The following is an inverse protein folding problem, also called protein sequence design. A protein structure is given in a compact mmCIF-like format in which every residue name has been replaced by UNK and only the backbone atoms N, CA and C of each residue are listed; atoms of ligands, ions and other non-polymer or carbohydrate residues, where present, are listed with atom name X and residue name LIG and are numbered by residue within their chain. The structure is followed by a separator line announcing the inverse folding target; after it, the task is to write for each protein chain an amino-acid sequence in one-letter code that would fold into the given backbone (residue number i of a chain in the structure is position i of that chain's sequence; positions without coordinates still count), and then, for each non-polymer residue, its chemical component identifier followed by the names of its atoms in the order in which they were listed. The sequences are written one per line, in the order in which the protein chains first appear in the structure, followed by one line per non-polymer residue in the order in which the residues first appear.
data_IF_257391391372
#
_entry.id   IF_257391391372
#
_cell.length_a   1.000
_cell.length_b   1.000
_cell.length_c   1.000
_cell.angle_alpha   90.00
_cell.angle_beta   90.00
_cell.angle_gamma   90.00
#
_symmetry.space_group_name_H-M   'P 1'
#
loop_
_entity.id
_entity.type
_entity.pdbx_description
1 polymer ?
#
# COMPACT_ATOMS: atom_id res chain seq x y z
N UNK A 1 17.71 -4.15 -4.31
CA UNK A 1 16.88 -2.57 -3.75
C UNK A 1 15.46 -3.07 -2.77
N UNK A 2 14.82 -4.12 -3.69
CA UNK A 2 13.15 -4.43 -3.14
C UNK A 2 12.89 -4.64 -1.93
N UNK A 3 13.80 -5.60 -1.70
CA UNK A 3 14.15 -6.79 -0.17
C UNK A 3 14.18 -5.84 0.69
N UNK A 4 15.53 -5.10 0.57
CA UNK A 4 16.27 -3.93 1.44
C UNK A 4 15.23 -3.08 1.90
N UNK A 5 14.35 -2.47 0.78
CA UNK A 5 13.19 -1.61 1.01
C UNK A 5 11.96 -2.07 2.03
N UNK A 6 11.69 -3.63 1.47
CA UNK A 6 10.72 -4.36 2.28
C UNK A 6 10.85 -4.25 3.51
N UNK A 7 12.33 -5.00 4.05
CA UNK A 7 12.42 -5.48 5.37
C UNK A 7 12.93 -3.86 5.84
N UNK A 8 13.11 -2.91 5.41
CA UNK A 8 13.39 -1.28 6.26
C UNK A 8 12.02 -1.62 6.60
N UNK A 9 10.98 -1.55 5.94
CA UNK A 9 9.46 -0.83 6.35
C UNK A 9 9.01 -1.42 6.85
N UNK A 10 8.96 -2.89 7.40
CA UNK A 10 8.52 -3.74 8.30
C UNK A 10 9.20 -3.72 9.50
N UNK A 11 10.59 -3.87 9.84
CA UNK A 11 11.17 -3.27 10.97
C UNK A 11 10.79 -2.55 11.96
N UNK A 12 10.87 -0.89 11.04
CA UNK A 12 10.54 0.73 11.36
C UNK A 12 8.57 0.17 11.80
N UNK A 13 7.87 -0.32 11.14
CA UNK A 13 6.80 -0.65 11.88
C UNK A 13 6.28 -1.92 13.06
N UNK A 14 7.60 -2.47 13.17
CA UNK A 14 7.54 -3.43 14.39
C UNK A 14 8.15 -2.54 15.61
N UNK A 15 9.33 -1.61 15.10
CA UNK A 15 9.81 -0.83 16.36
C UNK A 15 8.55 0.40 16.83
N UNK A 16 8.01 1.00 15.75
CA UNK A 16 6.91 1.61 15.74
C UNK A 16 5.59 1.22 16.83
N UNK A 17 5.74 0.05 16.86
CA UNK A 17 4.65 -1.06 17.66
C UNK A 17 4.90 -1.56 18.59
N UNK A 18 6.26 -1.18 18.73
CA UNK A 18 6.48 -2.15 19.52
C UNK A 18 6.47 -3.69 19.91
N UNK A 19 6.35 -4.19 18.98
CA UNK A 19 6.47 -5.81 18.79
C UNK A 19 7.23 -6.64 18.15
N UNK A 20 8.59 -5.88 18.39
CA UNK A 20 9.95 -6.78 18.69
C UNK A 20 10.16 -7.41 19.36
N UNK A 21 10.20 -9.05 18.75
CA UNK A 21 10.86 -10.08 19.85
C UNK A 21 11.78 -9.91 20.27
N UNK A 22 12.00 -9.38 22.17
CA UNK A 22 13.16 -9.08 22.37
C UNK A 22 12.84 -8.67 23.95
N UNK A 23 13.55 -8.77 25.34
CA UNK A 23 13.56 -8.02 26.55
C UNK A 23 13.97 -6.35 26.40
N UNK A 24 13.60 -5.69 26.95
CA UNK A 24 13.58 -4.02 26.40
C UNK A 24 15.27 -3.65 27.10
N UNK A 25 15.90 -4.08 27.49
CA UNK A 25 17.29 -3.68 27.25
C UNK A 25 18.28 -4.38 26.19
N UNK A 26 17.55 -4.72 25.25
CA UNK A 26 18.03 -5.26 23.83
C UNK A 26 17.78 -4.39 22.61
N UNK A 27 16.75 -3.27 23.39
CA UNK A 27 16.10 -2.20 22.04
C UNK A 27 17.00 -1.99 21.15
N UNK A 28 18.23 -1.29 21.81
CA UNK A 28 19.84 -1.07 20.96
C UNK A 28 20.65 -2.23 20.36
N UNK A 29 20.07 -2.50 20.96
CA UNK A 29 20.83 -4.19 19.53
C UNK A 29 19.75 -4.21 18.70
N UNK A 30 18.98 -4.28 18.85
CA UNK A 30 17.74 -4.76 17.73
C UNK A 30 17.82 -3.26 16.74
N UNK A 31 17.61 -2.24 17.58
CA UNK A 31 17.80 -1.03 16.40
C UNK A 31 18.91 -1.12 15.70
N UNK A 32 20.24 -1.27 16.15
CA UNK A 32 21.39 -1.44 15.61
C UNK A 32 21.51 -2.07 14.08
N UNK A 33 20.50 -3.21 14.21
CA UNK A 33 20.10 -4.32 12.60
C UNK A 33 19.69 -3.72 11.77
N UNK A 34 18.27 -2.95 12.32
CA UNK A 34 17.84 -1.71 11.07
C UNK A 34 18.84 -0.49 10.75
N UNK A 35 20.04 -0.10 11.25
CA UNK A 35 20.86 0.74 11.25
C UNK A 35 21.80 0.04 9.98
N UNK A 36 22.32 -1.27 10.35
CA UNK A 36 23.23 -1.72 9.39
C UNK A 36 22.91 -3.06 7.86
N UNK A 37 21.22 -2.24 8.01
CA UNK A 37 21.10 -3.31 6.53
C UNK A 37 21.76 -2.43 5.58
N UNK A 38 22.26 -3.14 4.92
CA UNK A 38 23.38 -2.66 3.32
C UNK A 38 22.65 -3.48 2.60
N UNK A 39 23.73 -3.21 1.51
CA UNK A 39 23.62 -4.01 0.08
C UNK A 39 24.36 -5.35 -0.02
N UNK A 40 24.87 -5.87 1.69
CA UNK A 40 25.65 -7.04 1.72
C UNK A 40 25.37 -7.80 3.16
N UNK A 41 24.38 -7.10 4.27
CA UNK A 41 24.41 -7.78 5.37
C UNK A 41 22.78 -7.88 5.47
N UNK A 42 21.83 -7.05 4.57
CA UNK A 42 20.48 -7.60 4.37
C UNK A 42 20.04 -9.05 4.60
N UNK A 43 20.65 -10.22 3.92
CA UNK A 43 20.21 -11.26 4.02
C UNK A 43 20.23 -12.22 4.95
N UNK A 44 21.32 -12.02 5.95
CA UNK A 44 22.07 -12.40 7.16
C UNK A 44 20.71 -11.90 8.02
N UNK A 45 21.01 -10.43 8.40
CA UNK A 45 19.33 -9.44 8.58
C UNK A 45 17.96 -10.54 8.62
N UNK A 46 17.87 -10.45 7.29
CA UNK A 46 16.78 -11.45 7.37
C UNK A 46 16.07 -12.97 7.38
N UNK A 47 17.64 -13.27 7.67
CA UNK A 47 17.59 -14.52 7.98
C UNK A 47 16.99 -14.55 9.69
N UNK A 48 17.71 -14.18 10.46
CA UNK A 48 17.72 -13.50 11.42
C UNK A 48 16.60 -13.16 12.22
N UNK A 49 15.94 -12.64 11.45
CA UNK A 49 14.84 -11.91 10.88
C UNK A 49 13.74 -13.32 10.78
N UNK A 50 13.67 -14.16 10.16
CA UNK A 50 13.15 -15.53 9.85
C UNK A 50 13.44 -16.49 11.04
N UNK A 51 14.47 -16.40 11.34
CA UNK A 51 14.68 -17.39 12.32
C UNK A 51 13.75 -16.97 13.80
N UNK A 52 13.47 -15.51 14.20
CA UNK A 52 12.82 -15.31 15.32
C UNK A 52 11.34 -15.96 15.27
N UNK A 53 10.42 -16.15 14.67
CA UNK A 53 9.64 -16.70 14.42
C UNK A 53 9.74 -18.04 13.74
N UNK A 54 8.63 -18.67 14.87
CA UNK A 54 8.26 -20.16 13.77
C UNK A 54 7.48 -19.94 12.63
N UNK A 55 6.44 -18.99 12.47
CA UNK A 55 5.51 -19.24 11.69
C UNK A 55 6.37 -18.76 10.15
N UNK A 56 7.88 -17.90 10.29
CA UNK A 56 8.48 -17.57 9.27
C UNK A 56 9.43 -18.56 8.62
N UNK A 57 9.48 -20.02 9.49
CA UNK A 57 10.48 -21.03 9.13
C UNK A 57 10.47 -21.51 7.78
N UNK A 58 9.13 -21.47 7.71
CA UNK A 58 8.89 -21.70 5.73
C UNK A 58 9.47 -21.43 4.84
N UNK A 59 10.39 -20.12 5.23
CA UNK A 59 11.16 -19.22 4.35
C UNK A 59 12.75 -19.29 4.59
N UNK A 60 13.18 -20.04 5.48
CA UNK A 60 14.60 -20.49 5.57
C UNK A 60 15.22 -21.16 4.74
N UNK A 61 14.35 -22.68 3.96
CA UNK A 61 15.22 -23.07 3.20
C UNK A 61 15.87 -22.24 1.69
N UNK A 62 14.62 -21.39 1.29
CA UNK A 62 15.30 -20.14 0.52
C UNK A 62 16.39 -19.23 0.72
N UNK A 63 17.07 -19.18 1.65
CA UNK A 63 17.85 -19.05 2.22
C UNK A 63 19.29 -19.45 2.42
N UNK A 64 18.85 -20.39 2.54
CA UNK A 64 19.92 -21.47 3.17
C UNK A 64 20.62 -21.92 1.86
N UNK A 65 20.35 -22.00 0.66
CA UNK A 65 20.76 -22.02 -0.36
C UNK A 65 22.17 -21.84 -0.66
N UNK A 66 23.24 -22.54 -1.13
CA UNK A 66 24.40 -22.26 -0.74
C UNK A 66 25.12 -20.61 -1.44
N UNK A 67 24.64 -20.40 -2.18
CA UNK A 67 24.89 -18.58 -2.87
C UNK A 67 23.57 -17.42 -2.33
N UNK A 68 22.59 -17.96 -1.78
CA UNK A 68 22.27 -16.37 -1.44
C UNK A 68 22.68 -15.42 -1.22
N UNK A 69 22.32 -14.13 -1.72
CA UNK A 69 21.48 -13.34 -2.33
C UNK A 69 21.97 -13.70 -4.01
N UNK A 70 22.77 -14.23 -4.62
CA UNK A 70 23.57 -14.87 -5.53
C UNK A 70 23.03 -16.15 -6.42
N UNK A 71 22.22 -16.73 -5.43
CA UNK A 71 21.56 -17.84 -5.99
C UNK A 71 20.38 -17.57 -7.08
N UNK A 72 19.35 -18.85 -7.17
CA UNK A 72 18.22 -19.20 -8.12
C UNK A 72 17.38 -18.19 -7.90
N UNK A 73 16.89 -17.52 -9.18
CA UNK A 73 16.31 -16.49 -9.16
C UNK A 73 14.54 -16.58 -8.50
N UNK A 74 13.84 -18.09 -8.20
CA UNK A 74 13.01 -19.06 -7.69
C UNK A 74 12.74 -18.26 -6.02
N UNK A 75 14.24 -18.77 -5.36
CA UNK A 75 14.60 -18.36 -3.85
C UNK A 75 14.55 -16.97 -3.89
N UNK A 76 14.92 -16.22 -4.51
CA UNK A 76 14.84 -14.86 -4.79
C UNK A 76 12.96 -14.29 -4.38
N UNK A 77 12.68 -14.39 -5.47
CA UNK A 77 10.75 -14.45 -5.30
C UNK A 77 9.95 -15.01 -4.32
N UNK A 78 10.49 -16.08 -3.81
CA UNK A 78 9.73 -16.78 -2.90
C UNK A 78 9.72 -15.97 -1.41
N UNK A 79 11.01 -15.54 -0.93
CA UNK A 79 11.68 -14.54 -0.08
C UNK A 79 10.83 -13.21 -0.43
N UNK A 80 10.73 -12.68 -1.72
CA UNK A 80 10.14 -11.33 -2.08
C UNK A 80 8.42 -11.59 -1.32
N UNK A 81 8.18 -12.42 -2.24
CA UNK A 81 6.57 -12.94 -2.18
C UNK A 81 6.45 -12.88 -0.16
N UNK A 82 6.95 -13.05 0.76
CA UNK A 82 6.98 -13.39 1.98
C UNK A 82 7.07 -12.05 2.70
N UNK A 83 8.01 -11.29 2.50
CA UNK A 83 8.45 -9.79 2.49
C UNK A 83 7.29 -8.65 1.70
N UNK A 84 6.61 -9.28 1.08
CA UNK A 84 5.45 -8.40 0.39
C UNK A 84 3.90 -8.89 1.01
N UNK A 85 3.87 -10.13 1.67
CA UNK A 85 3.06 -10.72 2.46
C UNK A 85 3.19 -9.97 3.81
N UNK A 86 4.22 -9.88 4.40
CA UNK A 86 4.58 -9.11 5.59
C UNK A 86 4.04 -7.29 5.49
N UNK A 87 5.23 -7.09 4.64
CA UNK A 87 4.69 -5.53 4.56
C UNK A 87 3.15 -5.33 4.15
N UNK A 88 1.95 -6.26 3.82
CA UNK A 88 0.80 -5.92 3.53
C UNK A 88 -0.29 -6.01 4.82
N UNK A 89 0.41 -6.70 5.66
CA UNK A 89 0.50 -6.34 7.04
C UNK A 89 0.28 -5.58 8.07
N UNK A 90 1.51 -4.80 7.69
CA UNK A 90 2.04 -3.15 8.18
C UNK A 90 0.36 -2.25 8.41
N UNK A 91 0.53 -1.39 9.31
CA UNK A 91 -0.75 -0.24 9.13
C UNK A 91 -0.81 0.48 7.88
N UNK A 92 0.40 0.61 7.78
CA UNK A 92 0.96 1.73 6.35
C UNK A 92 0.41 1.36 5.60
N UNK A 93 0.05 -0.03 4.87
CA UNK A 93 -0.67 -0.90 4.10
C UNK A 93 -1.66 -0.95 3.84
N UNK A 94 -2.06 -1.20 5.30
CA UNK A 94 -3.75 -1.26 5.85
C UNK A 94 -4.46 0.04 5.70
N UNK A 95 -3.87 0.97 6.13
CA UNK A 95 -4.54 2.56 5.71
C UNK A 95 -4.78 2.87 4.77
N UNK A 96 -3.80 2.52 3.82
CA UNK A 96 -3.50 2.96 2.24
C UNK A 96 -4.19 2.03 1.68
N UNK A 97 -4.79 1.12 2.05
CA UNK A 97 -5.65 -0.19 1.20
C UNK A 97 -6.88 0.22 1.88
N UNK A 98 -7.49 0.41 3.04
CA UNK A 98 -8.63 1.07 3.60
C UNK A 98 -9.27 2.75 2.83
N UNK A 99 -8.41 3.14 2.99
CA UNK A 99 -8.15 4.84 1.89
C UNK A 99 -8.61 4.80 0.57
N UNK A 100 -8.09 3.61 -0.25
CA UNK A 100 -8.61 3.64 -1.11
C UNK A 100 -10.29 3.21 -1.82
N UNK A 101 -10.26 4.49 -2.10
CA UNK A 101 -11.99 5.01 -2.45
C UNK A 101 -12.32 5.77 -1.63
N UNK A 102 -12.17 6.44 0.05
CA UNK A 102 -12.25 7.50 0.50
C UNK A 102 -11.10 8.48 -0.40
N UNK A 103 -12.16 9.54 -1.17
CA UNK A 103 -11.85 10.52 -1.39
C UNK A 103 -11.33 11.50 -0.68
N UNK A 104 -9.76 12.06 -0.30
CA UNK A 104 -9.89 13.17 0.57
C UNK A 104 -9.99 14.54 -0.06
N UNK A 105 -10.78 15.35 -0.03
CA UNK A 105 -11.52 16.52 0.10
C UNK A 105 -10.34 18.14 0.12
N UNK A 106 -9.95 18.62 -1.57
CA UNK A 106 -9.26 19.59 -0.61
C UNK A 106 -10.38 20.55 0.17
N UNK A 107 -9.49 21.23 1.01
CA UNK A 107 -10.37 22.48 2.10
C UNK A 107 -10.54 23.38 1.48
N UNK A 108 -10.12 24.04 -0.05
CA UNK A 108 -10.59 25.16 -0.07
C UNK A 108 -11.20 25.09 -1.79
N UNK A 109 -12.60 26.19 -1.63
CA UNK A 109 -12.71 26.08 -3.62
C UNK A 109 -12.16 26.02 -4.37
N UNK A 110 -12.10 24.69 -4.91
CA UNK A 110 -11.09 24.77 -6.40
C UNK A 110 -11.17 26.11 -7.41
N UNK A 111 -12.70 27.17 -7.07
CA UNK A 111 -12.85 27.59 -8.09
C UNK A 111 -11.74 29.40 -7.57
N UNK A 112 -12.49 29.44 -6.57
CA UNK A 112 -11.91 30.79 -5.55
C UNK A 112 -10.83 30.75 -4.41
N UNK A 113 -10.66 29.66 -4.28
CA UNK A 113 -9.81 29.31 -2.98
C UNK A 113 -9.61 30.02 -2.30
N UNK A 114 -10.59 29.89 -1.39
CA UNK A 114 -11.09 30.32 -0.29
C UNK A 114 -12.06 29.01 0.60
N UNK A 115 -11.75 29.20 2.03
CA UNK A 115 -12.41 28.10 2.76
C UNK A 115 -13.74 28.34 3.53
N UNK A 116 -14.66 27.73 3.54
CA UNK A 116 -16.12 28.35 3.66
C UNK A 116 -16.70 26.95 3.88
N UNK A 117 -18.07 26.72 3.71
CA UNK A 117 -19.43 25.77 3.34
C UNK A 117 -19.21 25.37 1.35
N UNK A 118 -18.51 24.15 2.00
CA UNK A 118 -18.17 23.75 0.55
C UNK A 118 -19.00 22.36 0.26
N UNK A 119 -19.20 22.15 -0.91
CA UNK A 119 -19.94 20.93 -1.71
C UNK A 119 -18.67 20.23 -1.96
N UNK A 120 -18.97 18.83 -1.61
CA UNK A 120 -17.74 17.81 -2.30
C UNK A 120 -18.22 16.94 -3.92
N UNK A 121 -17.19 17.02 -4.35
CA UNK A 121 -17.46 16.11 -5.63
C UNK A 121 -17.38 14.64 -5.74
N UNK A 122 -18.13 13.87 -5.66
CA UNK A 122 -18.06 12.44 -5.47
C UNK A 122 -17.09 11.54 -6.50
N UNK A 123 -16.57 11.98 -7.21
CA UNK A 123 -15.69 11.47 -8.47
C UNK A 123 -14.37 12.10 -8.11
N UNK A 124 -13.52 13.38 -7.63
CA UNK A 124 -12.73 13.51 -7.67
C UNK A 124 -11.99 14.59 -5.79
N UNK A 125 -11.10 14.85 -5.83
CA UNK A 125 -10.86 16.00 -4.26
C UNK A 125 -11.62 16.92 -4.23
N UNK A 126 -12.15 17.77 -5.53
CA UNK A 126 -12.38 18.77 -5.57
C UNK A 126 -13.85 19.30 -4.93
N UNK A 127 -13.51 20.10 -4.44
CA UNK A 127 -14.91 20.96 -3.67
C UNK A 127 -15.27 22.62 -3.96
N UNK A 128 -16.30 22.85 -4.08
CA UNK A 128 -17.03 23.80 -4.60
C UNK A 128 -17.72 25.12 -3.27
N UNK A 129 -17.46 26.29 -3.61
CA UNK A 129 -18.69 27.25 -2.95
C UNK A 129 -20.37 27.01 -4.08
N UNK A 130 -21.79 26.61 -3.31
CA UNK A 130 -23.22 26.45 -3.98
C UNK A 130 -23.03 27.64 -5.39
N UNK A 131 -22.58 28.75 -4.99
CA UNK A 131 -22.40 29.98 -5.84
C UNK A 131 -21.02 29.72 -7.04
N UNK A 132 -19.90 28.67 -6.53
CA UNK A 132 -18.54 28.46 -7.43
C UNK A 132 -19.14 27.81 -8.47
N UNK A 133 -19.97 26.85 -8.29
CA UNK A 133 -20.49 25.60 -9.18
C UNK A 133 -21.01 26.38 -10.91
N UNK A 134 -21.05 25.47 -11.51
CA UNK A 134 -21.90 26.43 -13.07
C UNK A 134 -23.08 24.78 -13.11
N UNK A 135 -23.84 25.33 -13.47
CA UNK A 135 -24.67 26.31 -12.69
C UNK A 135 -24.98 26.92 -11.16
N UNK A 136 -24.78 28.10 -11.24
CA UNK A 136 -25.14 27.82 -9.58
C UNK A 136 -26.10 27.58 -8.36
N UNK A 137 -25.56 26.56 -7.81
CA UNK A 137 -26.90 25.99 -6.76
C UNK A 137 -27.13 27.00 -5.84
N UNK A 138 -28.74 26.67 -5.69
CA UNK A 138 -29.29 27.51 -4.25
C UNK A 138 -29.02 26.98 -2.72
N UNK A 139 -29.24 25.25 -2.82
CA UNK A 139 -29.41 24.63 -2.12
C UNK A 139 -28.09 23.10 -2.76
N UNK A 140 -28.03 22.79 -1.44
CA UNK A 140 -27.29 21.56 -1.23
C UNK A 140 -28.22 20.36 -2.00
N UNK A 141 -27.67 19.50 -2.98
CA UNK A 141 -28.19 18.69 -3.78
C UNK A 141 -28.68 17.53 -2.86
N UNK A 142 -29.90 16.98 -2.89
CA UNK A 142 -30.08 15.44 -2.18
C UNK A 142 -29.78 14.23 -2.66
N UNK A 143 -29.11 14.61 -3.60
CA UNK A 143 -28.80 13.28 -4.23
C UNK A 143 -27.70 13.48 -4.56
N UNK A 144 -26.63 12.34 -5.42
CA UNK A 144 -25.53 12.27 -5.40
C UNK A 144 -25.02 13.57 -6.30
N UNK A 145 -24.15 14.26 -6.34
CA UNK A 145 -23.34 15.64 -7.01
C UNK A 145 -22.09 15.48 -7.53
N UNK A 146 -22.18 15.65 -8.78
CA UNK A 146 -20.57 15.78 -9.58
C UNK A 146 -19.77 17.10 -9.91
N UNK A 147 -18.78 17.59 -10.12
CA UNK A 147 -18.34 18.62 -10.41
C UNK A 147 -18.27 18.86 -11.75
N UNK A 148 -18.47 20.08 -12.67
CA UNK A 148 -18.63 20.16 -13.88
C UNK A 148 -17.07 19.27 -15.05
N UNK A 149 -16.32 19.53 -14.39
CA UNK A 149 -14.96 18.52 -14.57
C UNK A 149 -14.94 17.30 -14.73
N UNK A 150 -15.51 16.68 -13.89
CA UNK A 150 -15.67 14.91 -13.72
C UNK A 150 -16.92 14.99 -14.61
N UNK A 151 -18.30 15.69 -14.74
CA UNK A 151 -19.74 14.89 -15.97
C UNK A 151 -18.66 14.97 -17.18
N UNK A 152 -17.93 16.15 -17.29
CA UNK A 152 -17.18 16.70 -18.69
C UNK A 152 -16.01 15.51 -19.13
N UNK A 153 -15.40 14.97 -18.53
CA UNK A 153 -14.64 13.58 -18.74
C UNK A 153 -15.02 11.95 -18.58
N UNK A 154 -16.63 11.89 -18.08
CA UNK A 154 -17.12 10.70 -18.25
C UNK A 154 -17.29 10.52 -19.65
N UNK A 155 -16.51 9.70 -20.06
CA UNK A 155 -16.45 8.72 -21.91
C UNK A 155 -17.75 7.80 -21.67
N UNK A 156 -18.81 8.16 -22.80
CA UNK A 156 -19.55 6.74 -22.96
C UNK A 156 -18.97 5.39 -23.17
N UNK A 157 -19.20 4.19 -22.67
CA UNK A 157 -18.38 3.07 -22.55
C UNK A 157 -17.04 2.71 -22.43
N UNK A 158 -16.80 3.69 -21.67
CA UNK A 158 -15.24 3.43 -20.71
C UNK A 158 -15.23 3.59 -19.29
N UNK A 159 -15.38 2.13 -19.01
CA UNK A 159 -16.22 1.34 -17.62
C UNK A 159 -14.81 1.93 -16.83
N UNK A 160 -14.60 1.93 -15.78
CA UNK A 160 -13.54 1.26 -14.93
C UNK A 160 -13.22 -0.18 -15.00
N UNK A 161 -12.05 -0.46 -15.18
CA UNK A 161 -11.60 -1.80 -15.27
C UNK A 161 -11.40 -2.42 -13.46
N UNK A 162 -11.77 -1.95 -12.80
CA UNK A 162 -12.27 -2.68 -11.31
C UNK A 162 -13.41 -3.05 -11.50
N UNK A 163 -13.47 -4.85 -11.39
CA UNK A 163 -14.69 -5.72 -11.38
C UNK A 163 -15.30 -4.95 -9.85
N UNK A 164 -16.84 -5.93 -10.02
CA UNK A 164 -17.65 -5.31 -8.64
C UNK A 164 -17.12 -5.77 -7.52
N UNK A 165 -16.42 -7.26 -8.05
CA UNK A 165 -15.41 -8.02 -6.95
C UNK A 165 -14.56 -7.27 -6.29
N UNK A 166 -13.53 -6.62 -7.31
CA UNK A 166 -12.62 -6.02 -7.04
C UNK A 166 -12.64 -4.36 -6.02
N UNK A 167 -13.87 -3.84 -5.99
CA UNK A 167 -14.47 -3.15 -5.40
C UNK A 167 -14.99 -3.36 -3.82
N UNK A 168 -15.24 -4.04 -4.08
CA UNK A 168 -16.03 -4.80 -2.71
C UNK A 168 -14.97 -5.66 -1.78
N UNK A 169 -13.88 -6.38 -2.45
CA UNK A 169 -12.75 -6.98 -1.94
C UNK A 169 -11.50 -6.16 -2.57
N UNK A 170 -10.91 -5.72 -2.33
CA UNK A 170 -9.62 -5.33 -2.80
C UNK A 170 -8.63 -6.74 -2.79
N UNK A 171 -8.52 -7.13 -3.78
CA UNK A 171 -6.93 -8.03 -4.21
C UNK A 171 -5.87 -7.92 -3.78
N UNK A 172 -5.52 -7.49 -2.47
CA UNK A 172 -3.75 -7.29 -2.47
C UNK A 172 -3.33 -8.17 -3.47
N UNK A 173 -3.47 -9.09 -3.76
CA UNK A 173 -2.53 -9.78 -4.82
C UNK A 173 -3.62 -10.20 -6.20
N UNK A 174 -3.52 -9.60 -7.37
CA UNK A 174 -4.01 -10.07 -8.38
C UNK A 174 -3.89 -11.77 -8.92
N UNK A 175 -4.66 -12.07 -9.00
CA UNK A 175 -4.27 -13.92 -9.26
C UNK A 175 -4.05 -13.24 -10.83
N UNK A 176 -3.03 -14.32 -11.69
CA UNK A 176 -2.33 -14.44 -12.82
C UNK A 176 -3.71 -14.19 -13.69
N UNK A 177 -3.85 -12.93 -14.43
CA UNK A 177 -4.77 -12.59 -15.75
C UNK A 177 -5.01 -13.60 -16.81
N UNK A 178 -4.06 -14.69 -16.42
CA UNK A 178 -4.22 -16.14 -17.38
C UNK A 178 -2.21 -15.97 -17.56
N UNK A 179 -2.54 -17.90 -18.19
CA UNK A 179 -0.97 -18.54 -18.40
C UNK A 179 -1.06 -18.09 -19.35
N UNK A 180 0.67 -18.13 -20.50
CA UNK A 180 0.83 -18.31 -21.39
C UNK A 180 0.56 -19.69 -22.13
N UNK A 181 0.48 -19.56 -23.58
CA UNK A 181 0.55 -21.21 -24.08
C UNK A 181 1.72 -22.10 -23.60
N UNK A 182 2.50 -21.60 -22.81
CA UNK A 182 2.82 -22.72 -21.47
C UNK A 182 2.61 -23.33 -20.21
N UNK A 183 1.71 -22.50 -20.10
CA UNK A 183 0.81 -22.39 -18.58
C UNK A 183 2.22 -22.09 -17.77
N UNK A 184 2.91 -20.59 -17.74
CA UNK A 184 3.36 -19.91 -17.21
C UNK A 184 2.67 -18.74 -16.71
#
# INVERSE_FOLDING_TARGET
ETHVALLKVILREEDTSNTTFGPADLKDSVNSSLYFIDGMTWPEVLRVYCESDREYHHVLPYQEVEEYPYGPIESKVQVLLFLVDQFLTTNIAREELMSEGVIQYDDHCRVCHKLGDLLCCETCSAVYHLECVKPPLAEVPEDEWQCEVCVAHKVPGVNDCISEIQKNKPYIRHEPIGYDRQRR
#
